data_IF_234412046502
#
_entry.id   IF_234412046502
#
_cell.length_a   1.000
_cell.length_b   1.000
_cell.length_c   1.000
_cell.angle_alpha   90.00
_cell.angle_beta   90.00
_cell.angle_gamma   90.00
#
_symmetry.space_group_name_H-M   'P 1'
#
loop_
_entity.id
_entity.type
_entity.pdbx_description
1 polymer ?
#
# COMPACT_ATOMS: atom_id res chain seq x y z
N UNK A 1 11.48 11.88 -21.27
CA UNK A 1 12.12 10.63 -20.80
C UNK A 1 10.61 9.95 -19.85
N UNK A 2 10.27 9.00 -20.89
CA UNK A 2 9.36 7.83 -19.86
C UNK A 2 10.41 6.66 -19.20
N UNK A 3 10.41 6.91 -18.12
CA UNK A 3 11.30 5.99 -17.59
C UNK A 3 10.12 4.86 -17.72
N UNK A 4 10.20 3.89 -18.65
CA UNK A 4 9.47 2.52 -19.11
C UNK A 4 9.03 1.78 -17.84
N UNK A 5 7.70 1.91 -17.09
CA UNK A 5 7.35 1.09 -16.43
C UNK A 5 8.35 -0.06 -16.13
N UNK A 6 8.96 -0.71 -15.01
CA UNK A 6 8.95 -1.78 -15.00
C UNK A 6 8.13 -3.02 -15.24
N UNK A 7 8.88 -4.00 -16.16
CA UNK A 7 8.19 -5.55 -16.19
C UNK A 7 8.65 -6.30 -15.09
N UNK A 8 7.21 -7.16 -15.21
CA UNK A 8 7.87 -8.66 -14.17
C UNK A 8 7.10 -9.48 -15.80
N UNK A 9 8.52 -10.56 -15.76
CA UNK A 9 8.29 -11.82 -16.16
C UNK A 9 8.29 -12.89 -15.61
N UNK A 10 7.03 -13.76 -15.67
CA UNK A 10 6.57 -15.21 -14.99
C UNK A 10 6.85 -16.34 -16.08
N UNK A 11 7.94 -16.66 -16.38
CA UNK A 11 7.83 -18.01 -17.00
C UNK A 11 7.61 -19.09 -16.33
N UNK A 12 6.86 -20.04 -16.67
CA UNK A 12 6.26 -21.09 -16.51
C UNK A 12 6.15 -22.30 -17.22
N UNK A 13 6.75 -23.79 -17.29
CA UNK A 13 7.06 -24.86 -18.28
C UNK A 13 6.73 -25.89 -17.03
N UNK A 14 5.88 -26.94 -17.98
CA UNK A 14 5.65 -28.41 -17.42
C UNK A 14 6.70 -28.74 -17.38
N UNK A 15 7.10 -29.35 -16.29
CA UNK A 15 8.37 -30.42 -15.62
C UNK A 15 7.85 -32.11 -16.10
N UNK A 16 9.24 -32.40 -16.14
CA UNK A 16 8.59 -33.83 -16.36
C UNK A 16 8.00 -34.86 -15.00
N UNK A 17 7.37 -34.23 -13.69
CA UNK A 17 6.54 -34.40 -12.81
C UNK A 17 5.13 -33.46 -12.10
N UNK A 18 4.44 -33.76 -12.04
CA UNK A 18 3.42 -32.97 -11.41
C UNK A 18 3.60 -31.27 -10.86
N UNK A 19 4.55 -30.54 -10.76
CA UNK A 19 4.49 -29.05 -10.49
C UNK A 19 5.12 -28.53 -11.57
N UNK A 20 4.79 -27.43 -12.05
CA UNK A 20 5.16 -25.97 -13.39
C UNK A 20 6.52 -25.71 -12.28
N UNK A 21 7.61 -25.62 -13.71
CA UNK A 21 8.82 -24.80 -12.71
C UNK A 21 8.74 -23.80 -13.23
N UNK A 22 8.48 -22.49 -12.09
CA UNK A 22 8.26 -21.68 -12.24
C UNK A 22 9.93 -20.36 -12.08
N UNK A 23 10.03 -19.60 -12.95
CA UNK A 23 11.33 -18.44 -13.23
C UNK A 23 10.45 -17.44 -12.82
N UNK A 24 11.09 -16.75 -12.36
CA UNK A 24 10.80 -14.59 -11.72
C UNK A 24 11.52 -13.89 -12.07
N UNK A 25 11.61 -13.05 -12.99
CA UNK A 25 12.52 -11.84 -13.55
C UNK A 25 11.63 -10.57 -13.11
N UNK A 26 12.43 -9.77 -12.64
CA UNK A 26 12.46 -8.18 -12.86
C UNK A 26 13.49 -7.27 -13.30
N UNK A 27 12.95 -6.49 -14.35
CA UNK A 27 13.56 -5.69 -14.86
C UNK A 27 13.23 -4.43 -14.27
N UNK A 28 12.75 -4.30 -13.41
CA UNK A 28 12.44 -2.74 -12.78
C UNK A 28 13.71 -2.19 -12.22
N UNK A 29 13.74 -0.88 -12.70
CA UNK A 29 14.53 0.35 -12.53
C UNK A 29 14.96 0.35 -10.91
N UNK A 30 15.46 -0.34 -10.50
CA UNK A 30 16.02 0.15 -8.89
C UNK A 30 16.97 0.90 -8.84
N UNK A 31 17.68 1.41 -10.13
CA UNK A 31 18.52 2.92 -9.85
C UNK A 31 17.78 4.17 -10.15
N UNK A 32 16.61 3.70 -10.72
CA UNK A 32 15.69 5.17 -11.04
C UNK A 32 15.97 6.32 -9.99
N UNK A 33 16.20 6.21 -8.25
CA UNK A 33 16.41 7.37 -7.86
C UNK A 33 17.63 7.75 -7.38
N UNK A 34 18.78 7.56 -8.27
CA UNK A 34 19.52 7.93 -8.50
C UNK A 34 20.05 9.40 -9.00
N UNK A 35 18.74 9.62 -9.89
CA UNK A 35 18.44 10.51 -10.51
C UNK A 35 18.25 12.17 -9.27
N UNK A 36 18.12 11.82 -8.20
CA UNK A 36 18.06 12.51 -6.78
C UNK A 36 19.30 13.05 -6.86
N UNK A 37 20.67 12.07 -6.22
CA UNK A 37 21.80 12.40 -5.94
C UNK A 37 22.19 13.89 -6.99
N UNK A 38 23.04 14.64 -5.53
CA UNK A 38 23.73 16.21 -6.06
C UNK A 38 22.37 17.23 -5.93
N UNK A 39 21.10 16.67 -6.31
CA UNK A 39 19.54 18.04 -5.58
C UNK A 39 19.58 18.30 -4.10
N UNK A 40 18.84 19.28 -3.92
CA UNK A 40 18.60 19.75 -2.97
C UNK A 40 17.24 19.14 -2.52
N UNK A 41 16.58 18.83 -1.17
CA UNK A 41 16.05 18.33 -1.01
C UNK A 41 14.19 18.29 -1.20
N UNK A 42 14.54 19.95 -1.60
CA UNK A 42 13.08 20.65 -2.14
C UNK A 42 12.88 20.40 -4.08
N UNK A 43 14.15 19.93 -4.24
CA UNK A 43 14.17 19.55 -5.72
C UNK A 43 13.65 18.00 -5.77
N UNK A 44 14.18 17.41 -4.84
CA UNK A 44 13.05 15.98 -4.57
C UNK A 44 12.21 15.65 -4.69
N UNK A 45 11.58 16.75 -3.37
CA UNK A 45 10.11 16.42 -3.10
C UNK A 45 9.32 16.79 -3.95
N UNK A 46 9.68 17.72 -4.70
CA UNK A 46 8.79 18.05 -6.58
C UNK A 46 9.13 17.51 -7.46
N UNK A 47 10.20 16.46 -7.48
CA UNK A 47 10.55 15.17 -8.77
C UNK A 47 9.90 14.29 -8.20
N UNK A 48 9.57 13.44 -6.42
CA UNK A 48 9.08 12.14 -6.42
C UNK A 48 7.90 11.96 -6.93
N UNK A 49 6.77 12.90 -6.71
CA UNK A 49 5.65 12.60 -7.02
C UNK A 49 5.46 12.47 -8.61
N UNK A 50 6.47 13.26 -9.16
CA UNK A 50 6.09 12.70 -11.51
C UNK A 50 6.62 11.96 -11.64
N UNK A 51 7.79 11.16 -10.84
CA UNK A 51 9.12 9.83 -10.83
C UNK A 51 7.98 8.72 -10.59
N UNK A 52 7.30 8.93 -9.48
CA UNK A 52 6.48 7.42 -8.99
C UNK A 52 4.81 7.57 -8.93
N UNK A 53 4.44 8.05 -10.40
CA UNK A 53 2.87 8.59 -10.08
C UNK A 53 1.66 7.60 -9.75
N UNK A 54 2.30 5.89 -9.94
CA UNK A 54 1.22 5.28 -9.08
C UNK A 54 1.36 5.05 -8.12
N UNK A 55 1.68 5.35 -7.22
CA UNK A 55 2.06 5.32 -5.76
C UNK A 55 2.16 6.95 -4.70
N UNK A 56 2.24 8.01 -5.54
CA UNK A 56 2.88 9.39 -5.64
C UNK A 56 2.83 9.56 -4.30
N UNK A 57 1.44 9.50 -3.33
CA UNK A 57 1.51 9.92 -2.17
C UNK A 57 1.85 8.91 -0.96
N UNK A 58 2.37 7.54 -0.90
CA UNK A 58 3.23 6.86 -0.49
C UNK A 58 4.85 7.06 -0.67
N UNK A 59 5.07 7.23 -1.42
CA UNK A 59 6.91 7.83 -2.29
C UNK A 59 6.66 9.30 -1.73
N UNK A 60 6.40 10.25 -2.31
CA UNK A 60 5.93 11.54 -1.02
C UNK A 60 6.06 11.32 0.25
N UNK A 61 5.53 10.58 0.88
CA UNK A 61 5.26 10.65 2.31
C UNK A 61 6.86 9.51 2.57
N UNK A 62 7.24 8.61 2.22
CA UNK A 62 8.19 8.09 2.38
C UNK A 62 9.76 9.07 2.26
N UNK A 63 9.64 9.92 0.95
CA UNK A 63 11.00 10.60 1.13
C UNK A 63 10.47 11.85 1.66
N UNK A 64 9.38 12.45 2.25
CA UNK A 64 9.77 13.81 3.01
C UNK A 64 10.03 13.33 4.36
N UNK A 65 9.60 11.89 4.85
CA UNK A 65 9.60 11.45 6.23
C UNK A 65 11.29 10.97 5.98
N UNK A 66 11.85 10.99 5.44
CA UNK A 66 13.05 10.29 5.29
C UNK A 66 14.33 11.67 5.31
N UNK A 67 13.92 12.69 4.65
CA UNK A 67 14.41 13.83 4.54
C UNK A 67 14.68 14.53 5.89
N UNK A 68 13.41 14.81 6.65
CA UNK A 68 12.63 15.68 7.81
C UNK A 68 14.08 14.84 9.05
N UNK A 69 13.91 13.49 9.01
CA UNK A 69 15.21 12.55 9.45
C UNK A 69 16.85 13.52 9.44
N UNK A 70 16.67 13.32 8.04
CA UNK A 70 18.35 13.92 8.31
C UNK A 70 18.81 15.52 8.06
N UNK A 71 17.56 16.20 7.59
CA UNK A 71 17.83 17.57 8.41
C UNK A 71 17.32 17.98 9.43
N UNK A 72 17.02 16.76 10.72
CA UNK A 72 16.73 16.85 12.28
C UNK A 72 15.64 17.55 12.12
N UNK A 73 14.52 17.97 11.61
CA UNK A 73 13.36 18.64 11.39
C UNK A 73 12.17 17.68 12.17
N UNK A 74 11.99 18.12 13.63
CA UNK A 74 10.90 17.95 14.41
C UNK A 74 9.57 17.43 13.84
N UNK A 75 8.46 16.60 13.13
CA UNK A 75 7.76 16.76 12.23
C UNK A 75 6.53 17.18 14.00
N UNK A 76 5.35 18.11 12.75
CA UNK A 76 4.58 17.93 14.04
C UNK A 76 3.42 17.42 13.97
N UNK A 77 3.42 16.96 15.17
CA UNK A 77 1.82 15.41 15.13
C UNK A 77 0.86 15.66 14.32
N UNK A 78 0.27 16.79 14.33
CA UNK A 78 -0.83 17.19 13.23
C UNK A 78 -0.47 16.63 11.76
N UNK A 79 0.38 17.32 11.41
CA UNK A 79 0.95 17.22 9.84
C UNK A 79 0.98 15.61 9.56
N UNK A 80 1.39 15.13 10.56
CA UNK A 80 1.49 13.47 10.39
C UNK A 80 0.42 12.96 10.30
N UNK A 81 -0.70 13.08 11.34
CA UNK A 81 -1.72 12.68 11.14
C UNK A 81 -2.88 12.67 9.73
N UNK A 82 -2.57 14.00 9.14
CA UNK A 82 -3.23 14.49 8.36
C UNK A 82 -2.82 13.77 6.73
N UNK A 83 -1.17 13.57 7.15
CA UNK A 83 -0.49 12.88 6.09
C UNK A 83 -0.74 11.08 5.91
N UNK A 84 -0.76 10.51 7.24
CA UNK A 84 -1.51 9.53 7.68
C UNK A 84 -3.20 9.29 6.60
N UNK A 85 -3.76 9.98 6.80
CA UNK A 85 -4.78 9.93 6.36
C UNK A 85 -4.76 10.19 4.42
N UNK A 86 -4.34 10.57 4.24
CA UNK A 86 -3.52 11.15 2.15
C UNK A 86 -3.32 9.23 1.88
N UNK A 87 -2.31 8.52 2.99
CA UNK A 87 -2.09 7.51 2.43
C UNK A 87 -3.06 6.14 3.00
N UNK A 88 -3.90 6.71 3.74
CA UNK A 88 -5.04 5.48 3.65
C UNK A 88 -6.37 6.10 2.59
N UNK A 89 -6.33 6.79 1.92
CA UNK A 89 -6.92 7.60 0.72
C UNK A 89 -6.48 6.96 -0.40
N UNK A 90 -5.15 7.12 -0.44
CA UNK A 90 -4.35 6.53 -1.66
C UNK A 90 -4.53 4.69 -1.71
N UNK A 91 -3.87 4.51 -0.64
CA UNK A 91 -4.78 2.58 -0.51
C UNK A 91 -6.14 2.19 -1.05
N UNK A 92 -6.78 2.87 -0.65
CA UNK A 92 -8.05 3.01 -1.38
C UNK A 92 -8.59 3.37 -2.37
N UNK A 93 -8.13 4.77 -2.66
CA UNK A 93 -8.16 4.60 -4.46
C UNK A 93 -7.72 3.23 -5.06
N UNK A 94 -6.45 3.06 -4.98
CA UNK A 94 -5.81 1.87 -5.71
C UNK A 94 -6.57 0.62 -5.75
N UNK A 95 -7.14 0.18 -4.09
CA UNK A 95 -7.87 -0.91 -4.38
C UNK A 95 -9.43 -0.59 -5.15
N UNK A 96 -9.92 0.18 -5.14
CA UNK A 96 -11.19 1.08 -5.95
C UNK A 96 -10.59 0.45 -7.47
N UNK A 97 -9.71 1.22 -8.17
CA UNK A 97 -9.42 1.43 -8.88
C UNK A 97 -9.15 -0.48 -9.48
N UNK A 98 -8.49 -1.07 -8.93
CA UNK A 98 -8.66 -2.76 -8.90
C UNK A 98 -9.90 -3.59 -9.12
N UNK A 99 -10.76 -3.23 -7.90
CA UNK A 99 -12.66 -3.53 -8.13
C UNK A 99 -12.80 -3.09 -9.29
N UNK A 100 -12.99 -1.65 -9.82
CA UNK A 100 -13.90 -1.12 -10.51
C UNK A 100 -12.88 -0.75 -12.52
N UNK A 101 -11.83 -1.65 -12.72
CA UNK A 101 -11.39 -1.40 -13.67
C UNK A 101 -10.61 -2.99 -14.01
N UNK A 102 -9.58 -3.39 -13.33
CA UNK A 102 -8.76 -4.60 -13.26
C UNK A 102 -10.01 -6.36 -12.99
N UNK A 103 -10.60 -5.94 -12.18
CA UNK A 103 -11.43 -7.06 -11.69
C UNK A 103 -12.08 -7.53 -13.03
N UNK A 104 -12.94 -6.52 -13.16
CA UNK A 104 -14.09 -6.76 -14.18
C UNK A 104 -13.23 -7.32 -15.88
N UNK A 105 -11.77 -6.66 -16.20
CA UNK A 105 -11.24 -7.45 -17.11
C UNK A 105 -10.92 -8.83 -16.82
N UNK A 106 -10.13 -9.25 -15.46
CA UNK A 106 -9.92 -10.36 -15.69
C UNK A 106 -10.46 -11.74 -15.36
N UNK A 107 -11.91 -10.76 -14.81
CA UNK A 107 -13.22 -12.36 -14.91
C UNK A 107 -14.58 -11.87 -15.97
N UNK A 108 -13.84 -11.13 -16.94
CA UNK A 108 -14.69 -11.10 -18.64
C UNK A 108 -16.37 -10.24 -17.72
N UNK A 109 -15.98 -9.58 -16.47
CA UNK A 109 -17.26 -8.39 -15.98
C UNK A 109 -17.79 -7.46 -17.16
N UNK A 110 -18.90 -7.12 -16.80
CA UNK A 110 -19.25 -5.59 -17.93
C UNK A 110 -18.48 -4.48 -16.63
N UNK A 111 -17.50 -3.79 -17.59
CA UNK A 111 -17.02 -2.25 -17.41
C UNK A 111 -18.35 -1.33 -16.69
N UNK A 112 -18.47 -0.58 -15.59
CA UNK A 112 -19.10 0.23 -15.72
C UNK A 112 -18.05 1.73 -15.19
N UNK A 113 -18.26 2.99 -16.28
CA UNK A 113 -17.51 3.72 -16.01
C UNK A 113 -17.68 5.07 -15.19
N UNK A 114 -18.82 5.46 -14.77
CA UNK A 114 -19.59 6.32 -14.14
C UNK A 114 -19.02 6.87 -12.86
N UNK A 115 -18.23 5.41 -12.07
CA UNK A 115 -17.34 6.05 -10.81
C UNK A 115 -16.22 6.61 -10.98
N UNK A 116 -15.29 6.43 -12.20
CA UNK A 116 -14.34 6.63 -12.02
C UNK A 116 -13.69 8.46 -11.86
N UNK A 117 -14.48 8.94 -12.37
CA UNK A 117 -14.56 10.65 -11.87
C UNK A 117 -13.92 10.59 -10.46
N UNK A 118 -14.61 10.02 -9.75
CA UNK A 118 -14.93 9.93 -8.05
C UNK A 118 -13.45 9.70 -8.14
N UNK A 119 -13.27 7.95 -8.19
CA UNK A 119 -11.79 7.58 -7.58
C UNK A 119 -10.63 7.87 -7.88
N UNK A 120 -10.82 8.69 -9.00
CA UNK A 120 -9.58 9.44 -9.69
C UNK A 120 -9.30 10.68 -8.90
N UNK A 121 -10.25 11.70 -8.37
CA UNK A 121 -10.08 12.87 -7.57
C UNK A 121 -10.01 12.79 -6.07
N UNK A 122 -10.21 11.48 -5.37
CA UNK A 122 -10.11 10.93 -3.96
C UNK A 122 -8.95 11.67 -3.66
N UNK A 123 -7.77 11.46 -3.74
CA UNK A 123 -6.76 11.99 -3.30
C UNK A 123 -6.46 13.39 -3.39
N UNK A 124 -6.77 14.04 -4.17
CA UNK A 124 -6.97 15.44 -4.68
C UNK A 124 -7.78 16.22 -3.82
N UNK A 125 -9.47 15.47 -3.34
CA UNK A 125 -9.96 16.47 -2.37
C UNK A 125 -9.77 16.52 -1.05
N UNK A 126 -9.24 15.18 -0.59
CA UNK A 126 -8.76 14.79 0.68
C UNK A 126 -7.47 15.89 0.92
N UNK A 127 -6.43 16.19 -0.37
CA UNK A 127 -5.22 17.00 0.33
C UNK A 127 -5.67 18.65 0.11
N UNK A 128 -6.50 18.78 -0.62
CA UNK A 128 -6.61 20.56 -0.53
C UNK A 128 -7.83 21.03 0.50
N UNK A 129 -8.55 19.84 1.08
CA UNK A 129 -9.41 20.51 2.27
C UNK A 129 -8.48 19.61 3.67
N UNK A 130 -7.13 19.35 3.76
CA UNK A 130 -6.55 18.72 4.85
C UNK A 130 -5.21 19.55 4.76
N UNK A 131 -4.90 20.50 3.61
CA UNK A 131 -4.05 21.10 3.39
C UNK A 131 -3.70 22.36 2.60
N UNK A 132 -3.64 23.65 3.04
CA UNK A 132 -3.33 25.01 1.88
C UNK A 132 -2.38 24.94 0.92
N UNK A 133 -1.53 23.96 1.13
CA UNK A 133 -0.35 23.85 -0.18
C UNK A 133 -0.02 22.31 -0.01
N UNK A 134 1.25 22.05 -0.92
CA UNK A 134 1.13 20.82 -1.08
C UNK A 134 1.65 19.64 0.38
N UNK A 135 1.17 18.79 0.40
CA UNK A 135 1.14 18.08 1.50
C UNK A 135 2.10 17.64 1.89
N UNK A 136 3.21 17.17 0.97
CA UNK A 136 4.57 16.39 0.72
C UNK A 136 6.04 17.51 0.63
N UNK A 137 5.30 18.74 1.22
CA UNK A 137 6.87 19.64 1.33
C UNK A 137 7.23 20.01 2.37
N UNK A 138 8.51 21.03 2.72
CA UNK A 138 9.13 20.95 3.78
C UNK A 138 8.22 22.34 4.64
N UNK A 139 7.63 23.21 3.98
CA UNK A 139 6.86 24.09 3.69
C UNK A 139 5.07 23.83 3.76
N UNK A 140 4.98 22.84 4.46
CA UNK A 140 3.19 22.20 4.29
C UNK A 140 2.54 22.72 5.23
N UNK A 141 1.67 23.45 5.26
CA UNK A 141 1.11 23.85 6.12
C UNK A 141 -0.78 23.26 6.17
N UNK A 142 -1.31 22.88 7.15
CA UNK A 142 -2.68 22.38 7.68
C UNK A 142 -3.68 23.54 7.40
N UNK A 143 -4.74 22.75 6.76
CA UNK A 143 -6.29 23.44 6.62
C UNK A 143 -6.86 23.04 7.98
N UNK A 144 -7.74 23.80 8.44
CA UNK A 144 -8.55 22.79 9.44
C UNK A 144 -10.33 23.01 9.18
N UNK A 145 -10.41 22.48 7.94
CA UNK A 145 -11.75 22.46 7.09
C UNK A 145 -12.31 21.17 7.93
N UNK A 146 -12.15 20.80 9.14
CA UNK A 146 -12.50 19.34 9.65
C UNK A 146 -14.01 19.33 9.61
N UNK A 147 -15.03 20.17 9.41
CA UNK A 147 -16.28 19.24 8.59
C UNK A 147 -16.71 18.77 7.87
N UNK A 148 -15.83 19.79 6.49
CA UNK A 148 -15.05 18.81 4.91
C UNK A 148 -14.79 17.83 4.78
N UNK A 149 -13.71 17.87 6.08
CA UNK A 149 -12.98 16.10 6.27
C UNK A 149 -13.99 15.23 6.36
N UNK A 150 -14.73 15.41 7.42
CA UNK A 150 -15.92 14.59 7.65
C UNK A 150 -17.18 14.26 6.47
N UNK A 151 -17.39 14.76 6.00
CA UNK A 151 -18.51 14.84 4.69
C UNK A 151 -17.55 14.08 3.56
N UNK A 152 -16.13 14.27 2.76
CA UNK A 152 -15.54 13.92 2.35
C UNK A 152 -15.52 11.95 2.51
N UNK A 153 -15.02 11.69 3.98
CA UNK A 153 -15.04 10.37 4.91
C UNK A 153 -16.64 10.06 4.71
N UNK A 154 -17.52 10.49 5.03
CA UNK A 154 -19.22 10.16 4.73
C UNK A 154 -19.38 9.68 3.54
N UNK A 155 -18.75 10.52 2.74
CA UNK A 155 -19.42 10.14 1.09
C UNK A 155 -18.45 8.92 0.68
N UNK A 156 -17.15 8.50 1.22
CA UNK A 156 -16.32 7.38 0.91
C UNK A 156 -17.09 6.17 0.96
N UNK A 157 -17.62 6.19 2.65
CA UNK A 157 -18.22 5.10 2.70
C UNK A 157 -19.74 5.24 2.77
N UNK A 158 -20.21 6.37 2.18
CA UNK A 158 -21.78 5.76 1.25
C UNK A 158 -21.27 5.30 0.11
N UNK A 159 -20.17 5.38 -0.65
CA UNK A 159 -19.90 5.14 -2.02
C UNK A 159 -19.82 3.56 -2.17
N UNK A 160 -18.77 3.46 -0.63
CA UNK A 160 -18.47 1.99 -0.37
C UNK A 160 -19.52 0.68 0.05
N UNK A 161 -20.30 1.62 0.66
CA UNK A 161 -21.83 0.73 0.76
C UNK A 161 -22.37 0.59 -0.43
N UNK A 162 -22.51 1.42 -1.76
CA UNK A 162 -23.30 1.51 -1.93
C UNK A 162 -22.83 0.64 -3.34
N UNK A 163 -21.43 0.77 -3.73
CA UNK A 163 -20.82 0.39 -4.94
C UNK A 163 -19.91 -0.53 -4.72
N UNK A 164 -19.35 -0.85 -3.62
CA UNK A 164 -19.00 -2.74 -3.27
C UNK A 164 -19.67 -3.45 -2.47
N UNK A 165 -19.99 -3.28 -1.15
CA UNK A 165 -20.75 -4.03 -0.46
C UNK A 165 -21.94 -4.06 -0.15
N UNK A 166 -22.56 -3.06 -0.45
CA UNK A 166 -24.53 -3.38 -0.24
C UNK A 166 -24.78 -3.66 1.01
N UNK A 167 -23.99 -3.12 2.05
CA UNK A 167 -24.49 -3.41 3.52
C UNK A 167 -22.92 -2.11 4.29
N UNK A 168 -23.36 -1.84 5.07
CA UNK A 168 -22.34 -1.00 6.12
C UNK A 168 -21.37 -0.99 5.65
N UNK A 169 -19.71 -0.86 5.18
CA UNK A 169 -18.52 -1.85 5.28
C UNK A 169 -18.17 -2.00 6.41
N UNK A 170 -18.23 -0.97 7.39
CA UNK A 170 -17.55 -1.72 8.55
C UNK A 170 -17.88 -2.95 9.52
N UNK A 171 -19.67 -3.12 9.25
CA UNK A 171 -20.32 -4.75 9.74
C UNK A 171 -19.84 -5.24 8.63
N UNK A 172 -19.61 -5.38 7.42
CA UNK A 172 -18.98 -6.62 6.62
C UNK A 172 -18.00 -6.92 7.08
N UNK A 173 -17.02 -6.36 7.53
CA UNK A 173 -16.00 -6.77 8.58
C UNK A 173 -15.96 -7.33 9.69
N UNK A 174 -16.77 -6.63 10.90
CA UNK A 174 -16.42 -7.18 12.10
C UNK A 174 -17.05 -8.30 12.06
N UNK A 175 -18.22 -8.81 11.78
CA UNK A 175 -18.90 -10.22 11.83
C UNK A 175 -18.50 -10.94 10.88
N UNK A 176 -17.71 -10.82 10.00
CA UNK A 176 -17.06 -12.03 8.38
C UNK A 176 -16.73 -12.90 9.41
N UNK A 177 -16.79 -13.90 8.36
CA UNK A 177 -16.97 -15.31 8.37
C UNK A 177 -17.15 -16.04 6.73
N UNK A 178 -16.61 -17.17 6.83
CA UNK A 178 -16.84 -17.91 5.71
C UNK A 178 -18.49 -17.91 5.08
N UNK A 179 -18.75 -18.34 5.75
CA UNK A 179 -20.34 -18.37 5.43
C UNK A 179 -21.25 -16.91 4.98
N UNK A 180 -21.08 -15.95 5.87
CA UNK A 180 -21.28 -14.71 5.85
C UNK A 180 -20.74 -14.03 4.16
N UNK A 181 -19.57 -14.62 4.22
CA UNK A 181 -18.77 -14.02 2.88
C UNK A 181 -19.55 -14.67 1.32
N UNK A 182 -19.74 -16.12 1.91
CA UNK A 182 -19.85 -16.58 0.87
C UNK A 182 -21.81 -16.14 0.32
N UNK A 183 -22.60 -16.16 1.32
CA UNK A 183 -24.05 -15.53 1.55
C UNK A 183 -23.92 -13.97 0.83
N UNK A 184 -23.10 -13.52 1.08
CA UNK A 184 -22.64 -11.77 0.50
C UNK A 184 -22.33 -12.29 -0.97
N UNK A 185 -21.30 -12.93 -1.25
CA UNK A 185 -21.10 -13.16 -2.50
C UNK A 185 -22.06 -13.78 -3.47
N UNK A 186 -23.17 -14.28 -3.11
CA UNK A 186 -24.51 -14.89 -4.08
C UNK A 186 -24.80 -14.23 -4.67
N UNK A 187 -24.95 -13.16 -3.74
CA UNK A 187 -26.17 -11.52 -4.38
C UNK A 187 -25.58 -11.01 -6.43
N UNK A 188 -24.50 -10.97 -5.79
CA UNK A 188 -23.61 -10.71 -7.64
C UNK A 188 -23.95 -9.68 -8.01
N UNK A 189 -24.34 -8.44 -7.26
CA UNK A 189 -25.10 -7.32 -7.16
C UNK A 189 -23.72 -6.15 -7.51
N UNK A 190 -22.53 -6.46 -7.34
CA UNK A 190 -21.42 -5.33 -7.37
C UNK A 190 -20.77 -6.25 -8.57
N UNK A 191 -19.22 -6.00 -8.58
CA UNK A 191 -18.05 -6.64 -9.02
C UNK A 191 -17.36 -7.29 -7.88
N UNK A 192 -17.28 -6.72 -6.48
CA UNK A 192 -16.93 -7.08 -5.61
C UNK A 192 -17.27 -8.72 -5.46
N UNK A 193 -18.33 -8.57 -4.75
CA UNK A 193 -19.23 -10.04 -4.91
C UNK A 193 -19.36 -11.27 -5.75
N UNK A 194 -19.60 -10.48 -6.99
CA UNK A 194 -18.95 -11.38 -8.27
C UNK A 194 -17.86 -11.65 -8.55
N UNK A 195 -16.79 -11.10 -7.82
CA UNK A 195 -15.34 -11.97 -7.81
C UNK A 195 -15.47 -12.86 -6.74
N UNK A 196 -15.59 -13.23 -5.45
CA UNK A 196 -15.76 -14.06 -4.73
C UNK A 196 -16.84 -15.04 -5.16
N UNK A 197 -17.44 -15.04 -5.79
CA UNK A 197 -18.74 -16.03 -6.22
C UNK A 197 -18.26 -16.67 -7.48
N UNK A 198 -17.18 -16.14 -8.16
CA UNK A 198 -16.73 -16.73 -9.27
C UNK A 198 -15.41 -17.09 -8.77
N UNK A 199 -14.64 -16.62 -7.96
CA UNK A 199 -13.30 -17.83 -7.21
C UNK A 199 -13.92 -19.03 -6.60
N UNK A 200 -15.18 -18.34 -6.02
CA UNK A 200 -16.28 -19.94 -5.37
C UNK A 200 -16.19 -20.91 -6.77
N UNK A 201 -17.33 -20.45 -7.59
CA UNK A 201 -17.93 -21.38 -8.50
C UNK A 201 -16.78 -21.82 -9.00
N UNK A 202 -15.64 -21.28 -9.37
CA UNK A 202 -14.60 -22.65 -9.94
C UNK A 202 -13.61 -23.28 -9.38
N UNK A 203 -14.22 -23.41 -8.02
CA UNK A 203 -13.26 -23.93 -7.00
C UNK A 203 -11.36 -23.52 -6.51
N UNK A 204 -11.59 -22.13 -6.60
CA UNK A 204 -10.37 -21.49 -7.00
C UNK A 204 -10.11 -20.98 -5.69
N UNK A 205 -11.07 -21.09 -4.38
CA UNK A 205 -10.26 -20.51 -2.86
C UNK A 205 -9.30 -20.72 -2.58
N UNK A 206 -8.36 -22.12 -2.82
CA UNK A 206 -7.07 -22.63 -1.95
C UNK A 206 -6.36 -22.17 -2.87
N UNK A 207 -6.38 -22.02 -4.54
CA UNK A 207 -5.02 -21.98 -4.89
C UNK A 207 -3.99 -20.69 -4.87
N UNK A 208 -2.80 -21.15 -5.43
CA UNK A 208 -1.82 -20.14 -4.44
C UNK A 208 -1.71 -20.30 -3.25
N UNK A 209 -1.95 -21.32 -2.58
CA UNK A 209 -1.58 -21.65 -0.89
C UNK A 209 0.47 -21.69 -1.26
N UNK A 210 0.20 -20.72 0.02
CA UNK A 210 1.95 -20.35 -0.04
C UNK A 210 2.33 -20.18 1.63
N UNK A 211 3.52 -20.52 2.05
CA UNK A 211 4.37 -20.67 3.32
C UNK A 211 5.04 -19.35 3.59
N UNK A 212 5.00 -18.73 2.66
CA UNK A 212 5.27 -17.15 2.45
C UNK A 212 5.30 -16.56 4.00
N UNK A 213 6.50 -16.13 4.29
CA UNK A 213 6.38 -15.34 5.93
C UNK A 213 5.51 -14.16 6.08
N UNK A 214 5.11 -13.67 6.80
CA UNK A 214 4.83 -11.96 6.78
C UNK A 214 6.32 -11.53 7.20
N UNK A 215 6.37 -10.44 6.63
CA UNK A 215 7.40 -9.59 7.17
C UNK A 215 6.81 -9.26 8.50
N UNK A 216 8.04 -9.39 9.12
CA UNK A 216 8.00 -8.49 10.82
C UNK A 216 8.30 -7.29 10.88
N UNK A 217 8.03 -6.74 11.81
CA UNK A 217 8.21 -4.98 11.68
C UNK A 217 9.81 -5.01 11.97
N UNK A 218 9.71 -4.57 11.18
CA UNK A 218 11.84 -4.29 10.73
C UNK A 218 12.21 -3.34 11.49
N UNK A 219 13.06 -3.29 12.78
CA UNK A 219 13.82 -2.69 13.11
C UNK A 219 14.37 -1.18 12.46
N UNK A 220 14.60 -0.10 12.55
CA UNK A 220 15.15 0.52 11.75
C UNK A 220 16.35 0.62 11.54
N UNK A 221 17.23 0.54 13.12
CA UNK A 221 18.81 0.63 13.15
C UNK A 221 19.04 -0.77 12.29
N UNK A 222 18.57 -1.93 12.45
CA UNK A 222 18.67 -3.06 11.55
C UNK A 222 18.70 -3.17 10.11
N UNK A 223 17.56 -2.39 9.26
CA UNK A 223 17.08 -2.47 8.40
C UNK A 223 18.51 -1.34 8.22
N UNK A 224 18.96 0.06 8.58
CA UNK A 224 19.68 0.94 8.26
C UNK A 224 21.03 0.26 8.08
N UNK A 225 21.82 -0.84 8.74
CA UNK A 225 22.75 -1.43 8.80
C UNK A 225 23.27 -2.30 7.53
N UNK A 226 21.78 -2.90 7.20
CA UNK A 226 21.14 -3.55 5.96
C UNK A 226 21.56 -3.24 4.74
N UNK A 227 20.97 -1.80 4.74
CA UNK A 227 21.29 -0.76 3.21
C UNK A 227 22.75 -0.02 3.18
N UNK A 228 23.30 0.03 3.86
CA UNK A 228 24.42 0.51 4.11
C UNK A 228 25.66 -0.43 3.64
N UNK A 229 25.27 -2.02 3.70
CA UNK A 229 26.56 -2.91 3.13
C UNK A 229 26.57 -2.75 1.94
N UNK A 230 27.87 -3.30 1.42
CA UNK A 230 28.83 -3.36 0.44
C UNK A 230 27.32 -4.00 -0.69
N UNK A 231 26.66 -4.95 -0.25
CA UNK A 231 25.69 -5.84 -1.11
C UNK A 231 23.72 -5.21 -1.25
N UNK A 232 24.44 -3.84 -0.76
CA UNK A 232 22.61 -3.40 -0.52
C UNK A 232 21.84 -3.02 -1.69
N UNK A 233 22.58 -3.30 -2.81
CA UNK A 233 22.06 -3.07 -4.47
C UNK A 233 21.16 -4.47 -4.25
N UNK A 234 21.78 -5.46 -3.99
CA UNK A 234 21.16 -6.49 -4.70
C UNK A 234 20.27 -6.84 -3.28
N UNK A 235 20.41 -6.79 -1.55
CA UNK A 235 19.39 -6.75 -1.31
C UNK A 235 18.03 -6.08 -1.42
N UNK A 236 18.14 -4.93 -1.80
CA UNK A 236 17.21 -3.78 -3.20
C UNK A 236 16.44 -5.01 -4.27
N UNK A 237 17.16 -5.54 -4.68
CA UNK A 237 16.37 -6.32 -5.59
C UNK A 237 15.94 -7.67 -5.60
N UNK A 238 16.29 -8.19 -4.46
CA UNK A 238 15.81 -9.40 -4.03
C UNK A 238 16.34 -9.25 -2.40
N UNK A 239 15.52 -8.65 -1.61
CA UNK A 239 15.27 -8.71 -0.17
C UNK A 239 14.70 -9.97 0.25
N UNK A 240 15.86 -10.82 1.48
CA UNK A 240 15.94 -11.66 2.37
C UNK A 240 15.93 -11.02 3.50
N UNK A 241 15.35 -10.90 4.44
CA UNK A 241 15.17 -10.80 5.98
C UNK A 241 15.67 -12.00 6.84
N UNK A 242 17.12 -12.08 7.93
CA UNK A 242 17.38 -13.12 8.23
C UNK A 242 17.14 -14.50 7.72
N UNK A 243 17.56 -14.43 6.16
CA UNK A 243 17.36 -15.63 5.72
C UNK A 243 16.18 -16.25 4.75
N UNK A 244 15.52 -15.73 5.13
CA UNK A 244 13.98 -15.51 4.76
C UNK A 244 13.18 -14.51 3.55
N UNK A 245 12.64 -15.27 2.84
CA UNK A 245 11.54 -14.04 1.90
C UNK A 245 10.90 -14.02 2.32
N UNK A 246 9.55 -12.58 2.30
CA UNK A 246 8.31 -12.21 3.26
C UNK A 246 7.14 -11.92 2.10
N UNK A 247 6.31 -12.22 2.52
CA UNK A 247 4.94 -11.41 1.69
C UNK A 247 5.16 -9.87 2.81
N UNK A 248 4.65 -8.93 1.57
CA UNK A 248 4.46 -7.67 2.42
C UNK A 248 2.98 -6.84 2.05
N UNK A 249 2.18 -7.71 1.23
CA UNK A 249 0.88 -7.57 0.76
C UNK A 249 0.06 -7.24 1.67
N UNK A 250 -1.20 -6.59 1.22
CA UNK A 250 -2.47 -6.03 1.79
C UNK A 250 -2.57 -7.35 3.01
N UNK A 251 -2.64 -8.53 2.61
CA UNK A 251 -3.05 -9.59 3.54
C UNK A 251 -2.43 -9.50 4.57
N UNK A 252 -0.85 -9.09 5.01
CA UNK A 252 0.06 -8.66 6.23
C UNK A 252 -0.59 -8.20 7.32
N UNK A 253 -1.25 -6.84 6.69
CA UNK A 253 -1.88 -5.75 7.59
C UNK A 253 -3.47 -6.48 8.14
N UNK A 254 -3.98 -6.95 7.44
CA UNK A 254 -5.22 -7.27 7.57
C UNK A 254 -5.54 -8.91 8.71
N UNK A 255 -4.24 -9.83 9.09
CA UNK A 255 -4.79 -10.53 9.41
C UNK A 255 -5.53 -10.97 11.19
N UNK A 256 -5.73 -9.75 11.42
CA UNK A 256 -6.41 -9.71 12.63
C UNK A 256 -7.83 -9.52 11.97
N UNK A 257 -7.68 -8.97 11.32
CA UNK A 257 -9.65 -8.69 10.82
C UNK A 257 -10.70 -10.74 11.11
N UNK A 258 -11.56 -10.40 11.60
CA UNK A 258 -12.57 -11.66 11.78
C UNK A 258 -12.36 -12.54 10.41
N UNK A 259 -12.94 -11.87 9.12
CA UNK A 259 -13.42 -12.62 8.26
C UNK A 259 -11.78 -13.36 7.57
N UNK A 260 -10.32 -12.49 7.60
CA UNK A 260 -9.30 -12.81 7.55
C UNK A 260 -8.63 -14.05 8.45
N UNK A 261 -9.05 -14.25 9.59
CA UNK A 261 -9.02 -15.15 10.41
C UNK A 261 -9.58 -16.75 10.04
N UNK A 262 -11.13 -16.34 9.84
CA UNK A 262 -11.51 -17.22 9.38
C UNK A 262 -10.95 -17.97 7.91
N UNK A 263 -10.83 -17.59 7.37
CA UNK A 263 -10.23 -17.99 5.56
C UNK A 263 -8.79 -18.44 5.84
N UNK A 264 -8.03 -18.31 6.65
CA UNK A 264 -6.53 -17.76 6.72
C UNK A 264 -6.31 -19.33 7.94
N UNK A 265 -7.13 -19.71 8.86
CA UNK A 265 -7.68 -20.94 9.56
C UNK A 265 -7.94 -22.35 8.51
N UNK A 266 -9.08 -22.11 7.64
CA UNK A 266 -9.68 -23.07 6.62
C UNK A 266 -9.06 -23.29 5.56
N UNK A 267 -8.29 -22.30 5.08
CA UNK A 267 -7.23 -22.38 3.27
C UNK A 267 -5.99 -21.75 3.74
N UNK A 268 -5.50 -21.31 4.50
CA UNK A 268 -4.18 -21.06 4.97
C UNK A 268 -4.33 -19.93 4.05
N UNK A 269 -2.55 -19.38 4.01
CA UNK A 269 -2.65 -17.82 3.01
C UNK A 269 -2.61 -18.51 1.71
N UNK A 270 -3.76 -17.89 0.62
CA UNK A 270 -3.74 -18.27 -0.15
C UNK A 270 -4.63 -17.16 -1.69
N UNK A 271 -5.39 -17.39 -1.97
CA UNK A 271 -5.82 -16.47 -3.41
C UNK A 271 -7.15 -16.06 -2.42
N UNK A 272 -8.41 -16.55 -1.64
CA UNK A 272 -8.87 -15.95 -1.55
C UNK A 272 -8.79 -15.38 0.11
N UNK A 273 -7.84 -15.25 0.72
CA UNK A 273 -7.35 -14.62 1.40
C UNK A 273 -6.62 -13.40 1.22
N UNK A 274 -5.93 -13.46 0.51
CA UNK A 274 -5.50 -12.04 -0.30
C UNK A 274 -6.70 -11.50 -1.08
N UNK A 275 -7.49 -11.93 -1.65
CA UNK A 275 -8.57 -11.47 -2.46
C UNK A 275 -9.33 -10.73 -1.63
N UNK A 276 -9.91 -11.47 -0.07
CA UNK A 276 -10.67 -10.69 0.48
C UNK A 276 -10.19 -9.74 1.74
N UNK A 277 -8.58 -9.46 1.78
CA UNK A 277 -7.77 -8.69 2.35
C UNK A 277 -7.90 -7.37 1.63
N UNK A 278 -7.83 -7.39 0.63
CA UNK A 278 -8.49 -5.91 0.04
C UNK A 278 -9.78 -5.67 0.49
N UNK A 279 -10.69 -6.46 0.50
CA UNK A 279 -11.69 -5.61 0.56
C UNK A 279 -12.18 -5.22 2.45
N UNK A 280 -11.36 -6.44 2.85
CA UNK A 280 -11.56 -5.82 4.60
C UNK A 280 -10.81 -4.30 4.66
N UNK A 281 -9.49 -4.26 3.80
CA UNK A 281 -8.59 -3.01 4.04
C UNK A 281 -9.58 -1.81 3.90
N UNK A 282 -10.22 -2.28 2.30
CA UNK A 282 -11.56 -1.12 2.26
C UNK A 282 -12.32 -0.82 3.05
N UNK A 283 -13.24 -1.70 3.44
CA UNK A 283 -14.02 -1.85 4.56
C UNK A 283 -13.83 -1.02 5.97
N UNK A 284 -12.87 -1.03 6.48
CA UNK A 284 -12.14 -0.47 7.48
C UNK A 284 -12.03 1.24 7.35
N UNK A 285 -12.08 1.27 6.16
CA UNK A 285 -10.88 2.73 5.74
C UNK A 285 -11.38 4.00 6.69
N UNK A 286 -13.23 4.00 6.45
CA UNK A 286 -13.71 4.95 6.76
C UNK A 286 -13.74 5.18 8.26
N UNK A 287 -13.70 4.09 9.24
CA UNK A 287 -13.78 4.10 10.66
C UNK A 287 -12.10 4.60 11.02
N UNK A 288 -10.88 4.00 10.34
CA UNK A 288 -9.81 4.22 10.36
C UNK A 288 -9.83 5.97 10.17
N UNK A 289 -9.82 6.74 9.60
CA UNK A 289 -10.08 8.38 8.97
C UNK A 289 -10.87 8.64 10.00
N UNK A 290 -11.84 8.17 10.53
CA UNK A 290 -12.59 8.83 11.07
C UNK A 290 -11.31 8.85 12.66
N UNK A 291 -11.22 7.93 13.09
CA UNK A 291 -10.28 7.83 14.42
C UNK A 291 -9.31 8.98 14.23
N UNK A 292 -8.29 8.98 12.90
CA UNK A 292 -7.77 9.80 12.36
C UNK A 292 -7.92 11.07 12.89
N UNK A 293 -9.18 11.57 12.43
CA UNK A 293 -9.53 12.94 12.18
C UNK A 293 -9.95 13.39 13.86
N UNK A 294 -10.48 12.41 14.88
CA UNK A 294 -10.56 12.78 16.37
C UNK A 294 -9.25 13.05 16.50
N UNK A 295 -7.83 11.98 16.51
CA UNK A 295 -6.80 12.22 17.07
C UNK A 295 -6.29 13.89 16.35
N UNK A 296 -6.37 14.45 15.03
CA UNK A 296 -6.09 15.40 14.40
C UNK A 296 -6.84 16.74 15.07
N UNK A 297 -8.10 16.52 15.76
CA UNK A 297 -9.13 17.56 16.15
C UNK A 297 -8.70 17.59 17.61
N UNK A 298 -7.97 16.69 18.27
CA UNK A 298 -7.35 16.67 19.46
C UNK A 298 -5.96 17.06 19.77
N UNK A 299 -5.27 17.04 18.77
CA UNK A 299 -3.43 16.98 18.68
C UNK A 299 -3.21 18.45 18.93
N UNK A 300 -2.49 19.10 19.29
CA UNK A 300 -2.30 21.00 19.48
C UNK A 300 -1.55 21.12 18.89
N UNK A 301 -1.24 22.38 18.58
CA UNK A 301 -0.63 23.11 17.17
C UNK A 301 1.18 22.78 17.31
N UNK A 302 1.60 22.71 18.79
CA UNK A 302 2.55 22.33 19.47
C UNK A 302 3.02 20.87 19.73
N UNK A 303 2.35 20.03 19.52
CA UNK A 303 2.32 18.80 19.69
C UNK A 303 2.91 18.53 18.66
N UNK A 304 4.53 17.70 18.87
CA UNK A 304 5.39 16.75 17.37
C UNK A 304 5.07 15.03 18.06
N UNK A 305 5.26 14.88 16.54
CA UNK A 305 5.38 13.30 16.40
C UNK A 305 6.63 12.77 17.37
N UNK A 306 6.30 11.25 17.72
CA UNK A 306 7.64 10.74 18.36
C UNK A 306 8.43 10.72 17.31
N UNK A 307 9.70 11.37 17.61
CA UNK A 307 11.20 11.21 16.87
C UNK A 307 11.42 10.37 17.61
N UNK A 308 11.60 8.75 17.32
CA UNK A 308 12.67 7.65 17.08
C UNK A 308 14.17 9.13 17.01
N UNK A 309 15.22 7.91 17.34
CA UNK A 309 16.26 8.58 17.20
C UNK A 309 16.77 9.09 15.45
N UNK A 310 17.41 9.93 14.90
CA UNK A 310 17.50 10.55 13.56
C UNK A 310 17.86 9.21 12.91
N UNK A 311 16.83 8.34 11.90
CA UNK A 311 17.21 7.48 11.07
C UNK A 311 17.47 8.24 9.88
N UNK A 312 18.18 7.56 8.91
CA UNK A 312 17.94 7.87 7.75
C UNK A 312 17.25 7.60 6.54
N UNK A 313 16.30 7.17 7.31
CA UNK A 313 15.14 5.92 6.67
C UNK A 313 13.27 6.12 6.70
N UNK A 314 12.80 5.89 6.07
CA UNK A 314 11.25 5.98 6.74
C UNK A 314 10.98 4.89 5.72
N UNK A 315 9.53 4.01 6.70
CA UNK A 315 8.80 3.44 6.08
C UNK A 315 7.49 3.18 5.96
N UNK A 316 7.03 3.45 5.39
CA UNK A 316 4.92 3.43 4.73
C UNK A 316 4.62 2.50 4.14
N UNK A 317 3.54 1.80 4.75
CA UNK A 317 2.33 0.91 4.66
C UNK A 317 1.65 1.47 2.89
N UNK A 318 2.02 1.24 2.01
CA UNK A 318 1.20 1.58 0.30
C UNK A 318 0.87 0.30 -0.05
N UNK A 319 -0.20 0.70 -0.93
CA UNK A 319 -1.32 -0.23 -1.19
C UNK A 319 -1.13 -1.44 -1.73
N UNK A 320 0.26 -1.74 -2.11
CA UNK A 320 1.25 -3.14 -2.68
C UNK A 320 1.96 -3.36 -1.43
N UNK A 321 2.22 -2.86 -0.33
CA UNK A 321 3.10 -3.19 1.05
C UNK A 321 3.88 -2.02 1.32
N UNK A 322 4.90 -2.89 1.71
CA UNK A 322 6.30 -2.37 3.00
C UNK A 322 6.50 -1.47 1.80
N UNK A 323 7.09 -0.04 2.18
CA UNK A 323 7.62 0.81 0.99
C UNK A 323 8.79 1.52 1.96
N UNK A 324 10.39 1.24 1.68
CA UNK A 324 11.32 1.87 2.66
C UNK A 324 11.92 2.71 1.70
N UNK A 325 12.33 4.17 1.78
CA UNK A 325 13.07 4.71 1.89
C UNK A 325 14.21 5.24 2.08
N UNK A 326 15.57 5.50 1.91
CA UNK A 326 16.80 5.63 2.64
C UNK A 326 16.74 6.88 2.43
N UNK A 327 17.40 8.10 2.66
CA UNK A 327 18.38 9.20 1.79
C UNK A 327 19.43 9.35 2.82
N UNK A 328 20.77 9.84 2.59
CA UNK A 328 21.56 10.61 3.09
C UNK A 328 21.85 12.20 2.33
N UNK A 329 22.27 13.28 3.13
CA UNK A 329 22.76 14.50 2.84
C UNK A 329 23.80 14.87 3.43
N UNK A 330 24.31 15.31 2.15
CA UNK A 330 26.00 16.28 2.04
C UNK A 330 25.93 17.17 1.84
N UNK A 331 26.28 18.14 2.60
CA UNK A 331 26.75 19.75 2.35
C UNK A 331 25.69 20.45 1.44
N UNK A 332 24.29 19.83 1.85
CA UNK A 332 22.87 20.74 1.90
C UNK A 332 22.26 20.22 0.43
N UNK A 333 22.88 18.70 -0.15
CA UNK A 333 22.59 17.71 -1.13
C UNK A 333 22.76 16.56 -0.88
N UNK A 334 21.36 15.69 -1.80
CA UNK A 334 21.03 14.32 -1.75
C UNK A 334 22.87 13.58 -1.83
N UNK A 335 23.46 12.85 -0.88
CA UNK A 335 24.45 12.33 -1.19
C UNK A 335 24.20 10.41 -1.81
N UNK A 336 23.27 10.50 -0.86
CA UNK A 336 22.36 8.64 -1.62
C UNK A 336 21.40 8.82 -1.55
N UNK A 337 20.39 8.29 -2.36
CA UNK A 337 19.15 7.78 -2.28
C UNK A 337 18.85 6.29 -2.72
N UNK A 338 18.20 5.45 -1.80
CA UNK A 338 17.50 3.91 -1.92
C UNK A 338 16.37 3.86 -1.65
N UNK A 339 15.71 3.04 -2.62
CA UNK A 339 14.22 2.55 -2.12
C UNK A 339 14.31 1.28 -2.28
N UNK A 340 13.45 0.43 -1.46
CA UNK A 340 12.80 -1.14 -1.42
C UNK A 340 11.91 -0.88 -1.49
N UNK A 341 11.34 -0.56 -2.32
CA UNK A 341 10.01 -1.07 -2.88
C UNK A 341 9.03 -2.17 -2.38
N UNK A 342 7.97 -2.52 -2.57
CA UNK A 342 6.69 -3.45 -2.14
C UNK A 342 7.36 -5.01 -3.44
N UNK A 343 7.27 -4.48 -4.43
CA UNK A 343 7.29 -5.75 -5.58
C UNK A 343 8.81 -6.49 -5.87
N UNK A 344 9.72 -5.83 -5.07
CA UNK A 344 10.71 -6.53 -4.59
C UNK A 344 10.77 -7.51 -3.10
N UNK A 345 9.96 -7.06 -2.50
CA UNK A 345 9.57 -8.50 -1.58
C UNK A 345 8.51 -9.17 -2.02
N UNK A 346 7.70 -9.25 -2.54
CA UNK A 346 6.51 -10.10 -3.63
C UNK A 346 7.00 -10.71 -4.65
N UNK A 347 7.79 -10.10 -5.56
CA UNK A 347 8.23 -10.78 -6.81
C UNK A 347 9.43 -11.45 -6.66
N UNK A 348 10.29 -11.53 -5.01
CA UNK A 348 11.28 -12.21 -4.97
C UNK A 348 11.40 -13.50 -5.55
N UNK A 349 12.28 -14.08 -6.77
CA UNK A 349 12.49 -14.90 -7.56
C UNK A 349 12.51 -16.26 -6.80
N UNK A 350 12.59 -16.17 -5.12
CA UNK A 350 12.50 -17.62 -4.72
C UNK A 350 11.11 -17.06 -3.46
N UNK A 351 10.54 -16.48 -3.57
CA UNK A 351 9.64 -15.27 -2.63
C UNK A 351 8.63 -16.08 -2.92
N UNK A 352 7.24 -14.75 -2.74
CA UNK A 352 5.85 -15.55 -2.28
C UNK A 352 5.45 -15.68 -4.01
N UNK A 353 5.37 -15.29 -4.94
CA UNK A 353 4.60 -15.12 -5.91
C UNK A 353 5.29 -16.56 -6.95
N UNK A 354 6.30 -16.69 -6.70
CA UNK A 354 6.83 -18.55 -6.77
C UNK A 354 6.43 -19.63 -6.18
N UNK A 355 5.86 -19.49 -4.82
CA UNK A 355 5.36 -21.00 -3.87
C UNK A 355 3.97 -20.47 -4.09
N UNK A 356 3.14 -19.21 -4.94
CA UNK A 356 1.68 -19.43 -5.10
C UNK A 356 1.38 -20.14 -6.81
N UNK A 357 2.59 -20.31 -7.72
CA UNK A 357 2.59 -20.71 -8.75
C UNK A 357 3.10 -22.17 -8.83
#
# INVERSE_FOLDING_TARGET
MSITEGHINIEMCLGTGSKPIVSITSNRPTQACKIFIGKTPEQVLSVVPLLFNVCGVAQSRASLSAIQQCLNITPKARHEIARDMLLLVENSKEHLLKIELSWPKLFCFPITSKTLPYISQLTSLFEKTLFDNHAFQLDSSLNTHYLHVETLIDELDDYLEATVFQQPPNSWCQDGNIETLLSWAEKQSTTAMSSIAFIFKNDWLSQGVSSCLQLPKLNEQSLLTRLNDDDAHHFIQSPQWEGSCYETTVLSRQLSQPIIKSLNNEFGTCLITRWTARLAELAITPQQLRSLLQQLKKARPSDTADSAATTELAQVEAARGLLVHRVTIENGLINQYQILAPTEWNFHPEGLIKQCL
#
